data_IF_622265968245
#
_entry.id   IF_622265968245
#
_cell.length_a   1.000
_cell.length_b   1.000
_cell.length_c   1.000
_cell.angle_alpha   90.00
_cell.angle_beta   90.00
_cell.angle_gamma   90.00
#
_symmetry.space_group_name_H-M   'P 1'
#
loop_
_entity.id
_entity.type
_entity.pdbx_description
1 polymer ?
#
# COMPACT_ATOMS: atom_id res chain seq x y z
N UNK A 1 -15.69 -15.60 -14.69
CA UNK A 1 -16.61 -14.80 -13.62
C UNK A 1 -16.47 -13.56 -14.63
N UNK A 2 -17.71 -12.99 -14.39
CA UNK A 2 -17.26 -11.33 -14.89
C UNK A 2 -17.29 -10.56 -13.97
N UNK A 3 -16.24 -9.71 -14.36
CA UNK A 3 -15.58 -8.67 -13.36
C UNK A 3 -16.39 -7.29 -14.07
N UNK A 4 -17.43 -6.82 -13.13
CA UNK A 4 -17.84 -6.05 -13.18
C UNK A 4 -17.12 -4.77 -12.10
N UNK A 5 -16.49 -3.81 -13.43
CA UNK A 5 -16.09 -2.42 -12.91
C UNK A 5 -16.68 -1.71 -12.28
N UNK A 6 -16.16 -1.05 -10.64
CA UNK A 6 -16.99 -0.28 -9.87
C UNK A 6 -16.83 0.80 -10.66
N UNK A 7 -18.83 1.58 -10.39
CA UNK A 7 -18.75 2.89 -10.61
C UNK A 7 -18.21 3.82 -10.15
N UNK A 8 -18.66 4.89 -10.79
CA UNK A 8 -17.84 6.41 -10.44
C UNK A 8 -17.95 7.20 -9.12
N UNK A 9 -19.32 6.39 -8.76
CA UNK A 9 -19.92 6.66 -7.28
C UNK A 9 -19.12 5.68 -5.54
N UNK A 10 -19.18 4.40 -6.65
CA UNK A 10 -17.99 3.41 -5.84
C UNK A 10 -16.82 4.02 -5.77
N UNK A 11 -16.17 4.40 -6.92
CA UNK A 11 -14.51 4.79 -6.49
C UNK A 11 -14.63 6.40 -6.06
N UNK A 12 -15.60 7.34 -6.05
CA UNK A 12 -15.80 8.11 -5.01
C UNK A 12 -16.17 7.79 -3.76
N UNK A 13 -16.57 7.18 -3.35
CA UNK A 13 -16.56 6.49 -1.88
C UNK A 13 -15.34 6.28 -1.14
N UNK A 14 -14.61 5.77 -1.73
CA UNK A 14 -12.88 5.41 -0.97
C UNK A 14 -12.31 6.27 -0.18
N UNK A 15 -12.41 6.20 0.92
CA UNK A 15 -11.34 6.98 1.83
C UNK A 15 -10.15 5.80 2.85
N UNK A 16 -10.01 4.41 2.50
CA UNK A 16 -8.74 4.25 2.47
C UNK A 16 -8.18 3.08 0.93
N UNK A 17 -6.88 3.61 0.78
CA UNK A 17 -5.81 2.31 -0.58
C UNK A 17 -5.20 2.18 0.55
N UNK A 18 -4.88 1.23 0.83
CA UNK A 18 -3.77 -0.19 1.32
C UNK A 18 -3.15 -0.94 0.08
N UNK A 19 -1.96 -0.65 -0.30
CA UNK A 19 -0.92 -1.48 -1.04
C UNK A 19 0.09 -2.04 -0.74
N UNK A 20 0.65 -3.12 -1.18
CA UNK A 20 1.94 -4.20 -1.20
C UNK A 20 2.60 -3.17 -1.51
N UNK A 21 4.33 -3.33 -1.65
CA UNK A 21 5.65 -3.11 -2.17
C UNK A 21 6.08 -3.49 -3.22
N UNK A 22 6.17 -5.05 -2.73
CA UNK A 22 7.21 -6.05 -3.84
C UNK A 22 6.09 -5.99 -4.96
N UNK A 23 6.45 -6.06 -6.19
CA UNK A 23 5.66 -6.19 -7.02
C UNK A 23 4.48 -4.68 -7.76
N UNK A 24 4.24 -4.37 -6.51
CA UNK A 24 3.14 -3.07 -6.51
C UNK A 24 4.00 -1.79 -6.78
N UNK A 25 4.75 -0.95 -5.29
CA UNK A 25 5.22 -0.10 -5.69
C UNK A 25 6.65 0.12 -6.60
N UNK A 26 7.45 -1.31 -6.26
CA UNK A 26 8.12 -1.57 -7.42
C UNK A 26 7.96 -2.53 -8.54
N UNK A 27 9.22 -2.76 -8.93
CA UNK A 27 9.03 -4.04 -10.12
C UNK A 27 9.60 -4.97 -9.62
N UNK A 28 9.11 -5.58 -8.06
CA UNK A 28 9.92 -6.70 -7.39
C UNK A 28 11.59 -6.98 -7.48
N UNK A 29 11.95 -5.46 -7.75
CA UNK A 29 13.67 -5.94 -7.78
C UNK A 29 14.20 -4.84 -6.64
N UNK A 30 15.10 -5.64 -5.65
CA UNK A 30 15.60 -5.46 -4.46
C UNK A 30 17.00 -5.77 -5.14
N UNK A 31 17.88 -4.47 -4.75
CA UNK A 31 19.41 -4.87 -4.81
C UNK A 31 20.03 -5.54 -3.43
N UNK A 32 20.93 -6.27 -3.56
CA UNK A 32 21.50 -6.65 -1.93
C UNK A 32 23.08 -6.85 -2.16
N UNK A 33 23.67 -6.80 -1.11
CA UNK A 33 25.08 -6.56 -1.15
C UNK A 33 25.48 -7.73 0.25
N UNK A 34 26.53 -7.69 0.53
CA UNK A 34 27.37 -8.59 1.65
C UNK A 34 26.69 -8.16 3.13
N UNK A 35 25.69 -6.73 3.17
CA UNK A 35 25.48 -6.58 4.29
C UNK A 35 23.88 -6.79 4.31
N UNK A 36 23.20 -6.79 3.70
CA UNK A 36 22.11 -7.06 3.54
C UNK A 36 21.20 -5.69 2.21
N UNK A 37 20.26 -5.10 2.58
CA UNK A 37 19.28 -4.60 1.26
C UNK A 37 20.47 -3.44 1.32
N UNK A 38 20.57 -3.00 -0.04
CA UNK A 38 21.53 -1.76 -0.41
C UNK A 38 20.33 -0.91 -1.02
N UNK A 39 19.56 -1.43 -1.94
CA UNK A 39 18.30 -0.50 -2.07
C UNK A 39 16.97 -1.12 -2.93
N UNK A 40 16.49 -0.58 -2.53
CA UNK A 40 15.16 -0.53 -3.92
C UNK A 40 14.45 0.60 -4.54
N UNK A 41 14.46 0.46 -5.54
CA UNK A 41 13.62 1.23 -6.56
C UNK A 41 12.28 1.52 -6.62
N UNK A 42 11.83 2.53 -6.66
CA UNK A 42 10.55 3.04 -6.17
C UNK A 42 9.92 3.86 -7.61
N UNK A 43 9.16 3.86 -8.49
CA UNK A 43 8.38 5.04 -8.84
C UNK A 43 8.05 6.54 -8.81
N UNK A 44 8.62 7.84 -9.20
CA UNK A 44 8.35 8.72 -8.79
C UNK A 44 7.25 8.97 -8.73
N UNK A 45 6.56 8.37 -9.59
CA UNK A 45 4.97 9.19 -10.20
C UNK A 45 3.83 8.71 -9.32
N UNK A 46 4.31 7.59 -9.07
CA UNK A 46 3.49 7.02 -8.07
C UNK A 46 2.83 7.77 -6.63
N UNK A 47 4.26 8.09 -6.15
CA UNK A 47 4.45 8.57 -4.79
C UNK A 47 3.35 10.06 -4.91
N UNK A 48 3.85 10.84 -5.96
CA UNK A 48 2.85 11.71 -6.21
C UNK A 48 1.47 11.68 -6.32
N UNK A 49 1.28 10.27 -6.90
CA UNK A 49 -0.48 9.79 -7.08
C UNK A 49 -0.57 9.51 -5.36
N UNK A 50 -0.03 8.83 -4.66
CA UNK A 50 -0.56 8.86 -3.44
C UNK A 50 -0.81 9.91 -2.58
N UNK A 51 0.53 11.03 -2.88
CA UNK A 51 -0.25 12.20 -1.86
C UNK A 51 -1.04 13.21 -2.32
N UNK A 52 -1.40 13.05 -3.94
CA UNK A 52 -2.51 13.70 -4.23
C UNK A 52 -4.09 12.99 -3.42
N UNK A 53 -4.24 11.68 -3.40
CA UNK A 53 -4.83 10.41 -2.40
C UNK A 53 -5.02 11.41 -0.67
N UNK A 54 -4.11 11.62 -0.63
CA UNK A 54 -3.70 12.07 0.70
C UNK A 54 -4.16 13.33 0.90
N UNK A 55 -3.93 14.55 -0.11
CA UNK A 55 -4.60 15.96 -0.09
C UNK A 55 -6.04 15.72 -0.44
N UNK A 56 -6.56 14.52 -0.74
CA UNK A 56 -8.23 14.80 -1.15
C UNK A 56 -8.79 13.75 -0.08
N UNK A 57 -8.21 13.64 1.52
CA UNK A 57 -8.49 12.87 2.37
C UNK A 57 -8.69 11.28 2.48
N UNK A 58 -8.14 10.79 1.09
CA UNK A 58 -7.70 9.30 1.13
C UNK A 58 -6.98 9.21 1.62
N UNK A 59 -6.84 8.26 2.98
CA UNK A 59 -5.63 7.45 3.53
C UNK A 59 -4.94 6.63 2.83
N UNK A 60 -3.72 7.07 2.76
CA UNK A 60 -3.09 5.64 2.10
C UNK A 60 -2.13 5.08 3.09
N UNK A 61 -2.14 3.27 3.00
CA UNK A 61 -1.36 2.61 3.92
C UNK A 61 -0.45 1.79 2.92
N UNK A 62 0.50 1.22 3.93
CA UNK A 62 1.31 -0.04 3.31
C UNK A 62 1.70 -0.99 3.84
N UNK A 63 1.12 -1.92 3.47
CA UNK A 63 1.17 -3.64 4.31
C UNK A 63 1.98 -4.69 3.63
N UNK A 64 3.39 -4.50 4.07
CA UNK A 64 4.37 -5.95 3.47
C UNK A 64 4.70 -6.34 4.47
N UNK A 65 5.00 -7.64 4.02
CA UNK A 65 5.58 -9.08 4.20
C UNK A 65 6.90 -8.65 4.97
N UNK A 66 7.70 -7.40 4.14
CA UNK A 66 9.32 -7.92 4.52
C UNK A 66 9.39 -6.30 5.44
N UNK A 67 10.18 -6.17 6.36
CA UNK A 67 10.27 -5.23 7.50
C UNK A 67 11.49 -4.46 6.76
N UNK A 68 11.84 -4.04 5.66
CA UNK A 68 12.72 -2.95 5.22
C UNK A 68 13.11 -1.45 5.42
N UNK A 69 13.98 -0.86 5.95
CA UNK A 69 14.26 0.01 6.55
C UNK A 69 13.94 1.31 5.31
N UNK A 70 14.20 0.96 4.16
CA UNK A 70 14.06 1.26 2.84
C UNK A 70 12.75 2.06 2.67
N UNK A 71 12.09 0.89 2.69
CA UNK A 71 10.64 0.96 2.76
C UNK A 71 9.84 2.07 4.04
N UNK A 72 10.85 2.24 4.86
CA UNK A 72 9.80 2.71 6.05
C UNK A 72 10.33 4.59 5.49
N UNK A 73 11.44 4.36 5.43
CA UNK A 73 11.84 5.88 5.03
C UNK A 73 11.45 6.30 3.84
N UNK A 74 10.93 5.41 2.59
CA UNK A 74 10.29 6.03 1.74
C UNK A 74 8.49 6.62 1.82
N UNK A 75 7.95 5.68 2.79
CA UNK A 75 6.74 5.95 3.14
C UNK A 75 7.06 7.21 4.47
N UNK A 76 8.08 7.29 5.22
CA UNK A 76 7.81 8.47 5.73
C UNK A 76 8.24 9.54 4.90
N UNK A 77 9.21 9.67 4.11
CA UNK A 77 9.13 10.96 3.24
C UNK A 77 7.70 11.06 2.66
N UNK A 78 7.21 10.49 2.20
CA UNK A 78 5.98 10.36 1.43
C UNK A 78 4.36 10.61 2.56
N UNK A 79 4.54 10.92 3.80
CA UNK A 79 4.16 11.07 4.92
C UNK A 79 2.72 10.10 4.48
N UNK A 80 3.03 9.25 4.07
CA UNK A 80 1.67 8.58 4.36
C UNK A 80 0.82 7.75 5.59
N UNK A 81 -0.09 7.38 5.59
CA UNK A 81 -1.22 7.68 6.99
C UNK A 81 -0.63 6.50 7.71
N UNK A 82 -0.51 5.40 7.07
CA UNK A 82 0.07 4.38 7.62
C UNK A 82 1.11 3.21 7.11
N UNK A 83 1.69 2.46 7.49
CA UNK A 83 2.60 1.59 7.65
C UNK A 83 2.44 0.16 8.79
N UNK A 84 2.68 -1.10 7.53
CA UNK A 84 2.66 -2.36 8.91
C UNK A 84 3.63 -3.11 7.92
N UNK A 85 5.31 -3.03 7.79
CA UNK A 85 6.03 -3.73 8.02
C UNK A 85 6.00 -5.68 8.58
N UNK A 86 6.84 -5.94 7.70
CA UNK A 86 6.66 -7.21 8.40
C UNK A 86 5.64 -8.59 8.60
N UNK A 87 4.49 -7.56 7.89
CA UNK A 87 2.85 -7.98 7.85
C UNK A 87 2.75 -9.83 6.69
N UNK A 88 3.02 -10.74 7.55
CA UNK A 88 2.44 -11.91 6.75
C UNK A 88 1.19 -12.27 6.39
N UNK A 89 0.30 -11.46 7.22
CA UNK A 89 -1.18 -12.00 7.48
C UNK A 89 -1.69 -10.31 7.11
N UNK A 90 -1.84 -10.45 6.05
CA UNK A 90 -1.98 -8.70 5.31
C UNK A 90 -3.56 -8.42 5.46
N UNK A 91 -4.84 -9.20 5.26
CA UNK A 91 -6.15 -8.91 6.18
C UNK A 91 -5.96 -8.98 7.43
N UNK A 92 -5.58 -9.42 8.41
CA UNK A 92 -5.74 -8.83 9.64
C UNK A 92 -5.30 -7.28 9.68
N UNK A 93 -4.21 -7.41 9.11
CA UNK A 93 -3.48 -5.74 9.06
C UNK A 93 -3.97 -5.04 8.51
N UNK A 94 -4.92 -5.32 7.14
CA UNK A 94 -6.21 -4.59 6.64
C UNK A 94 -7.27 -4.04 7.05
N UNK A 95 -7.91 -5.29 8.29
CA UNK A 95 -8.84 -5.05 9.06
C UNK A 95 -8.38 -3.98 10.04
N UNK A 96 -7.52 -4.00 10.79
CA UNK A 96 -6.91 -3.12 11.91
C UNK A 96 -6.92 -1.55 11.24
N UNK A 97 -6.16 -1.51 10.29
CA UNK A 97 -6.49 -0.18 9.56
C UNK A 97 -8.00 0.75 8.99
N UNK A 98 -8.57 -0.62 8.63
CA UNK A 98 -10.13 -0.26 8.38
C UNK A 98 -10.75 -0.01 9.72
N UNK A 99 -10.29 -0.32 11.05
CA UNK A 99 -10.99 -0.33 12.45
C UNK A 99 -10.21 1.19 12.55
N UNK A 100 -8.66 1.59 12.54
CA UNK A 100 -8.42 2.77 12.64
C UNK A 100 -8.73 3.88 11.94
N UNK A 101 -8.82 3.69 10.89
CA UNK A 101 -9.73 5.33 9.60
C UNK A 101 -11.14 4.59 9.64
N UNK A 102 -11.85 4.03 10.05
CA UNK A 102 -13.10 3.92 10.32
C UNK A 102 -14.10 4.29 8.82
N UNK A 103 -12.91 2.67 7.98
CA UNK A 103 -13.62 3.03 6.64
C UNK A 103 -13.87 1.33 6.91
N UNK A 104 -15.21 1.70 5.97
CA UNK A 104 -15.96 -0.03 5.97
C UNK A 104 -15.20 -0.89 4.70
N UNK A 105 -15.25 -1.84 4.42
CA UNK A 105 -14.70 -3.06 3.28
C UNK A 105 -15.62 -2.00 1.66
N UNK A 106 -16.04 -1.66 1.34
CA UNK A 106 -16.43 -0.62 0.37
C UNK A 106 -15.88 0.18 0.23
N UNK A 107 -15.31 1.02 1.14
CA UNK A 107 -14.81 1.94 1.07
C UNK A 107 -13.23 1.62 1.39
N UNK A 108 -13.03 0.50 1.23
CA UNK A 108 -10.89 0.57 0.68
C UNK A 108 -10.92 -0.28 -0.51
N UNK A 109 -9.96 0.15 -0.54
CA UNK A 109 -8.98 -0.31 -1.97
C UNK A 109 -7.23 -1.51 -1.40
N UNK A 110 -7.66 -2.40 -1.57
CA UNK A 110 -6.16 -3.27 -1.78
C UNK A 110 -5.69 -3.28 -2.81
N UNK A 111 -4.09 -2.91 -2.73
CA UNK A 111 -3.87 -3.17 -4.20
C UNK A 111 -2.30 -4.01 -4.08
N UNK A 112 -2.39 -4.92 -4.93
CA UNK A 112 -1.55 -6.57 -4.27
C UNK A 112 -1.45 -6.95 -5.69
N UNK A 113 -0.23 -7.70 -6.17
CA UNK A 113 0.48 -8.52 -7.10
C UNK A 113 0.49 -10.58 -6.67
N UNK A 114 0.20 -10.67 -5.76
CA UNK A 114 0.48 -12.17 -4.89
C UNK A 114 -0.66 -12.95 -4.27
N UNK A 115 -0.24 -14.66 -4.38
CA UNK A 115 -1.56 -14.87 -3.67
C UNK A 115 -1.43 -14.57 -2.22
N UNK A 116 -0.45 -14.06 -1.49
CA UNK A 116 -0.70 -13.81 -0.43
C UNK A 116 -1.11 -12.60 0.02
N UNK A 117 -1.64 -11.80 -0.83
CA UNK A 117 -2.87 -10.60 -0.90
C UNK A 117 -4.36 -10.66 -0.68
N UNK A 118 -4.43 -11.96 -1.10
CA UNK A 118 -5.60 -12.55 -0.95
C UNK A 118 -6.16 -12.90 0.11
#
# INVERSE_FOLDING_TARGET
MSYEQPSKQEWAAIKLVATDVDGVLTDATVLYGPQGELAKPFFIRDGMGMRLLEGAGVHVCVITSEDSALVGERVKKLMLSGYRPGQKRKGVALQALMDEFGASAAQTVFIGDDVNDA
#
